data_IF_594221481494
#
_entry.id   IF_594221481494
#
_cell.length_a   1.000
_cell.length_b   1.000
_cell.length_c   1.000
_cell.angle_alpha   90.00
_cell.angle_beta   90.00
_cell.angle_gamma   90.00
#
_symmetry.space_group_name_H-M   'P 1'
#
loop_
_entity.id
_entity.type
_entity.pdbx_description
1 polymer ?
#
# COMPACT_ATOMS: atom_id res chain seq x y z
N UNK A 1 4.14 -10.04 31.49
CA UNK A 1 5.28 -11.33 31.18
C UNK A 1 6.14 -10.79 30.62
N UNK A 2 6.80 -11.54 31.44
CA UNK A 2 9.02 -10.93 32.11
C UNK A 2 9.09 -11.71 30.94
N UNK A 3 10.46 -11.06 30.56
CA UNK A 3 11.33 -11.53 29.08
C UNK A 3 12.40 -12.04 29.21
N UNK A 4 12.51 -13.61 29.59
CA UNK A 4 13.23 -14.17 29.86
C UNK A 4 14.70 -14.40 29.38
N UNK A 5 16.26 -13.99 29.71
CA UNK A 5 17.55 -13.76 28.93
C UNK A 5 17.96 -14.76 29.56
N UNK A 6 18.70 -15.28 28.08
CA UNK A 6 19.58 -16.66 28.84
C UNK A 6 20.83 -15.97 29.32
N UNK A 7 21.60 -17.02 29.71
CA UNK A 7 23.50 -16.29 30.51
C UNK A 7 24.41 -15.40 29.92
N UNK A 8 24.26 -15.28 28.38
CA UNK A 8 24.21 -14.45 27.69
C UNK A 8 23.95 -13.01 27.29
N UNK A 9 22.69 -12.72 27.80
CA UNK A 9 21.41 -11.53 27.78
C UNK A 9 21.19 -11.73 26.82
N UNK A 10 20.79 -12.91 25.72
CA UNK A 10 19.94 -12.45 24.48
C UNK A 10 18.66 -13.08 25.16
N UNK A 11 17.25 -12.76 24.61
CA UNK A 11 16.02 -13.07 24.66
C UNK A 11 15.95 -14.66 24.28
N UNK A 12 15.51 -15.24 25.31
CA UNK A 12 15.67 -16.56 25.42
C UNK A 12 14.14 -16.89 24.07
N UNK A 13 13.93 -17.51 23.40
CA UNK A 13 12.83 -17.57 22.51
C UNK A 13 11.84 -18.66 23.86
N UNK A 14 11.00 -17.75 23.86
CA UNK A 14 9.62 -18.67 24.86
C UNK A 14 9.07 -20.37 23.86
N UNK A 15 9.13 -21.25 24.48
CA UNK A 15 8.74 -21.91 23.30
C UNK A 15 7.20 -22.44 23.94
N UNK A 16 6.48 -21.81 23.23
CA UNK A 16 5.53 -21.55 23.41
C UNK A 16 4.56 -21.85 22.22
N UNK A 17 3.96 -23.44 22.07
CA UNK A 17 3.23 -23.54 21.68
C UNK A 17 1.71 -23.32 21.30
N UNK A 18 1.57 -22.69 20.53
CA UNK A 18 -0.35 -21.94 20.36
C UNK A 18 -0.61 -22.65 19.52
N UNK A 19 -1.73 -23.02 19.16
CA UNK A 19 -2.56 -23.73 18.17
C UNK A 19 -4.30 -23.01 17.87
N UNK A 20 -4.48 -22.85 16.87
CA UNK A 20 -5.77 -22.69 16.14
C UNK A 20 -6.44 -23.29 15.88
N UNK A 21 -7.65 -23.80 16.49
CA UNK A 21 -7.91 -24.98 15.89
C UNK A 21 -7.44 -26.50 15.58
N UNK A 22 -6.94 -26.72 16.13
CA UNK A 22 -5.22 -27.96 16.04
C UNK A 22 -4.48 -27.43 14.82
N UNK A 23 -4.33 -26.17 14.82
CA UNK A 23 -3.24 -25.86 13.80
C UNK A 23 -2.23 -24.80 14.26
N UNK A 24 -1.14 -25.50 14.51
CA UNK A 24 -0.39 -24.75 15.34
C UNK A 24 0.06 -23.26 14.52
N UNK A 25 0.24 -22.27 15.65
CA UNK A 25 0.36 -21.02 14.81
C UNK A 25 2.65 -21.16 15.21
N UNK A 26 3.03 -20.38 13.91
CA UNK A 26 4.72 -20.70 14.13
C UNK A 26 4.78 -19.61 14.82
N UNK A 27 5.52 -20.32 15.68
CA UNK A 27 6.48 -18.85 16.34
C UNK A 27 7.68 -18.12 15.68
N UNK A 28 7.51 -16.64 15.64
CA UNK A 28 8.44 -16.01 14.96
C UNK A 28 9.45 -15.44 15.99
N UNK A 29 10.83 -15.30 15.27
CA UNK A 29 12.00 -14.47 16.04
C UNK A 29 12.12 -13.08 15.65
N UNK A 30 12.76 -12.67 16.47
CA UNK A 30 12.35 -10.92 15.89
C UNK A 30 12.80 -10.46 14.85
N UNK A 31 13.80 -11.63 14.28
CA UNK A 31 13.76 -11.04 12.54
C UNK A 31 13.76 -11.85 11.27
N UNK A 32 12.91 -12.38 12.09
CA UNK A 32 11.64 -13.00 10.72
C UNK A 32 10.28 -12.67 10.86
N UNK A 33 10.15 -12.34 8.86
CA UNK A 33 8.86 -11.80 8.56
C UNK A 33 7.95 -12.94 8.10
N UNK A 34 6.46 -12.55 8.29
CA UNK A 34 5.90 -13.40 7.29
C UNK A 34 5.25 -12.75 6.88
N UNK A 35 5.16 -13.44 5.35
CA UNK A 35 4.05 -12.53 4.51
C UNK A 35 2.64 -12.91 4.47
N UNK A 36 1.68 -12.04 4.66
CA UNK A 36 0.51 -12.10 4.82
C UNK A 36 -0.33 -10.80 3.36
N UNK A 37 -0.65 -12.19 2.82
CA UNK A 37 -1.48 -11.37 1.32
C UNK A 37 -0.66 -10.74 0.68
N UNK A 38 0.59 -10.96 0.76
CA UNK A 38 2.19 -10.88 -0.53
C UNK A 38 2.86 -9.07 0.02
N UNK A 39 2.46 -9.19 1.89
CA UNK A 39 3.36 -8.26 1.89
C UNK A 39 3.67 -8.76 3.23
N UNK A 40 5.07 -8.70 3.61
CA UNK A 40 5.61 -8.85 4.87
C UNK A 40 5.33 -8.33 6.02
N UNK A 41 4.54 -8.74 7.10
CA UNK A 41 4.14 -8.49 8.78
C UNK A 41 5.36 -9.03 9.78
N UNK A 42 5.78 -7.81 10.49
CA UNK A 42 6.80 -8.69 10.97
C UNK A 42 7.83 -6.94 11.74
N UNK A 43 8.66 -7.42 12.15
CA UNK A 43 9.70 -6.30 12.75
C UNK A 43 10.38 -5.53 12.20
N UNK A 44 10.87 -6.43 10.78
CA UNK A 44 11.82 -5.71 10.14
C UNK A 44 11.33 -4.82 9.17
N UNK A 45 11.74 -3.39 9.25
CA UNK A 45 11.39 -2.00 9.15
C UNK A 45 12.12 -1.37 7.51
N UNK A 46 13.25 -2.69 7.11
CA UNK A 46 13.80 -2.34 6.17
C UNK A 46 13.46 -2.88 4.59
N UNK A 47 13.10 -4.47 5.25
CA UNK A 47 12.42 -5.29 3.88
C UNK A 47 11.20 -4.92 3.05
N UNK A 48 10.38 -3.88 4.77
CA UNK A 48 8.84 -3.16 3.55
C UNK A 48 8.83 -2.27 2.92
N UNK A 49 10.34 -1.51 2.79
CA UNK A 49 10.50 -0.18 1.74
C UNK A 49 10.39 -0.90 0.70
N UNK A 50 11.05 -2.24 0.19
CA UNK A 50 11.43 -2.86 -1.03
C UNK A 50 10.29 -3.57 -1.64
N UNK A 51 9.37 -3.55 -0.43
CA UNK A 51 8.27 -5.02 -1.39
C UNK A 51 7.11 -4.22 -2.10
N UNK A 52 7.08 -2.86 -2.09
CA UNK A 52 6.30 -2.17 -3.11
C UNK A 52 6.77 -1.69 -4.26
N UNK A 53 8.35 -1.72 -4.79
CA UNK A 53 9.11 -1.88 -5.83
C UNK A 53 8.73 -2.68 -7.04
N UNK A 54 8.68 -3.96 -6.41
CA UNK A 54 8.00 -4.88 -7.68
C UNK A 54 6.61 -5.12 -8.17
N UNK A 55 6.26 -4.19 -7.17
CA UNK A 55 4.59 -4.61 -7.33
C UNK A 55 4.20 -2.98 -7.87
N UNK A 56 4.83 -1.90 -7.89
CA UNK A 56 4.87 -0.45 -8.95
C UNK A 56 5.15 -1.22 -10.45
N UNK A 57 6.42 -1.83 -10.47
CA UNK A 57 7.16 -1.80 -11.84
C UNK A 57 5.80 -3.20 -12.29
N UNK A 58 4.97 -4.19 -12.01
CA UNK A 58 4.01 -4.43 -12.19
C UNK A 58 2.60 -3.65 -12.84
N UNK A 59 2.38 -2.93 -12.29
CA UNK A 59 1.59 -1.73 -12.15
C UNK A 59 1.78 -0.92 -13.49
N UNK A 60 2.91 -0.28 -13.50
CA UNK A 60 3.33 0.30 -14.57
C UNK A 60 3.15 -0.88 -16.01
N UNK A 61 3.51 -1.78 -15.99
CA UNK A 61 3.20 -2.94 -17.24
C UNK A 61 1.52 -3.18 -17.18
N UNK A 62 0.73 -3.04 -16.32
CA UNK A 62 -0.56 -3.18 -16.61
C UNK A 62 -1.23 -1.58 -17.08
N UNK A 63 -0.42 -0.73 -17.05
CA UNK A 63 -0.62 0.48 -17.30
C UNK A 63 -0.40 0.84 -18.70
N UNK A 64 0.62 -0.06 -19.03
CA UNK A 64 1.01 0.18 -20.14
C UNK A 64 0.45 -0.79 -21.33
N UNK A 65 -0.13 -1.99 -20.42
CA UNK A 65 -0.72 -2.92 -21.69
C UNK A 65 -2.34 -2.42 -21.52
N UNK A 66 -2.67 -1.76 -20.59
CA UNK A 66 -4.24 -1.09 -20.95
C UNK A 66 -4.15 -0.17 -21.69
N UNK A 67 -3.40 0.79 -21.93
CA UNK A 67 -3.23 2.17 -22.80
C UNK A 67 -2.85 1.40 -24.09
N UNK A 68 -2.48 0.52 -24.34
CA UNK A 68 -2.37 0.17 -25.67
C UNK A 68 -3.18 -0.94 -26.08
N UNK A 69 -4.45 -1.28 -25.78
CA UNK A 69 -5.78 -2.39 -25.57
C UNK A 69 -6.17 -1.86 -26.76
N UNK A 70 -6.45 -1.18 -26.91
CA UNK A 70 -7.17 -0.22 -28.14
C UNK A 70 -8.72 -0.22 -27.55
N UNK A 71 -8.74 -0.12 -25.92
CA UNK A 71 -9.79 -0.05 -25.93
C UNK A 71 -10.24 1.96 -26.34
N UNK A 72 -11.70 2.21 -25.87
CA UNK A 72 -11.83 4.42 -26.34
C UNK A 72 -10.69 4.63 -25.04
N UNK A 73 -10.65 6.02 -25.11
CA UNK A 73 -9.56 6.45 -24.60
C UNK A 73 -10.59 6.52 -22.83
N UNK A 74 -11.74 6.78 -22.55
CA UNK A 74 -12.79 6.85 -21.85
C UNK A 74 -12.89 5.77 -20.68
N UNK A 75 -12.79 4.40 -21.55
CA UNK A 75 -12.76 3.04 -21.30
C UNK A 75 -11.15 2.59 -20.14
N UNK A 76 -10.13 3.25 -20.87
CA UNK A 76 -8.89 3.28 -20.44
C UNK A 76 -8.74 4.14 -19.21
N UNK A 77 -9.38 5.21 -19.01
CA UNK A 77 -9.24 6.11 -18.14
C UNK A 77 -10.23 5.58 -16.85
N UNK A 78 -11.56 4.89 -16.94
CA UNK A 78 -12.51 4.12 -16.37
C UNK A 78 -11.48 2.90 -15.76
N UNK A 79 -10.81 2.11 -16.07
CA UNK A 79 -10.51 0.84 -15.77
C UNK A 79 -9.18 0.68 -15.24
N UNK A 80 -8.14 2.22 -15.42
CA UNK A 80 -7.25 2.61 -14.42
C UNK A 80 -8.04 2.59 -13.07
N UNK A 81 -9.21 3.09 -12.84
CA UNK A 81 -9.38 3.65 -11.81
C UNK A 81 -10.26 2.32 -10.95
N UNK A 82 -10.72 1.13 -11.67
CA UNK A 82 -11.58 0.22 -10.87
C UNK A 82 -11.04 -0.87 -10.97
N UNK A 83 -9.79 -0.93 -11.78
CA UNK A 83 -9.13 -1.93 -11.78
C UNK A 83 -7.49 -2.20 -11.10
N UNK A 84 -6.73 -0.68 -11.60
CA UNK A 84 -5.37 -0.36 -11.15
C UNK A 84 -4.97 -0.31 -9.92
N UNK A 85 -6.33 0.62 -9.57
CA UNK A 85 -6.04 1.59 -8.46
C UNK A 85 -6.22 0.59 -7.32
N UNK A 86 -7.61 -0.20 -6.91
CA UNK A 86 -7.41 -1.26 -6.28
C UNK A 86 -6.45 -2.58 -5.70
N UNK A 87 -5.66 -2.98 -6.63
CA UNK A 87 -4.68 -3.89 -6.87
C UNK A 87 -3.21 -3.30 -6.11
N UNK A 88 -3.42 -2.23 -5.79
CA UNK A 88 -1.97 -1.39 -4.80
C UNK A 88 -3.00 -1.13 -3.44
N UNK A 89 -4.13 -0.69 -3.12
CA UNK A 89 -4.64 -0.02 -2.18
C UNK A 89 -4.31 -1.00 -0.90
N UNK A 90 -4.06 -2.36 -1.07
CA UNK A 90 -3.57 -3.30 0.21
C UNK A 90 -2.35 -3.19 0.29
N UNK A 91 -1.58 -3.11 -0.83
CA UNK A 91 -0.14 -2.51 -0.21
C UNK A 91 0.52 -1.57 0.53
N UNK A 92 -0.17 -0.20 -0.41
CA UNK A 92 -0.33 1.20 0.57
C UNK A 92 -1.16 1.12 1.63
N UNK A 93 -1.84 0.47 2.04
CA UNK A 93 -2.47 0.48 3.96
C UNK A 93 -1.44 0.01 4.40
N UNK A 94 -0.87 -1.20 4.51
CA UNK A 94 0.45 -1.50 5.38
C UNK A 94 1.46 -0.85 5.20
N UNK A 95 2.10 -0.10 3.88
CA UNK A 95 3.69 -0.40 3.59
C UNK A 95 3.43 1.18 3.64
N UNK A 96 4.90 1.89 4.14
CA UNK A 96 5.35 3.18 3.77
C UNK A 96 6.48 3.66 2.97
N UNK A 97 5.78 3.43 1.86
CA UNK A 97 6.48 3.39 0.99
C UNK A 97 7.12 5.28 0.55
N UNK A 98 8.06 5.45 0.39
CA UNK A 98 8.82 6.61 -0.70
C UNK A 98 7.79 7.40 -1.45
N UNK A 99 7.41 8.67 -1.18
CA UNK A 99 6.40 9.81 -2.80
C UNK A 99 7.30 9.67 -3.88
N UNK A 100 8.73 9.21 -4.10
CA UNK A 100 9.26 9.23 -5.06
C UNK A 100 9.03 8.25 -5.84
N UNK A 101 8.62 7.13 -5.47
CA UNK A 101 8.10 5.72 -6.13
C UNK A 101 6.87 5.62 -6.99
N UNK A 102 5.79 6.35 -5.44
CA UNK A 102 3.90 6.44 -5.75
C UNK A 102 4.03 7.33 -7.33
N UNK A 103 5.03 9.08 -6.95
CA UNK A 103 5.57 9.77 -7.79
C UNK A 103 5.22 9.57 -9.34
N UNK A 104 6.21 8.29 -9.34
CA UNK A 104 7.08 7.81 -10.66
C UNK A 104 6.27 6.61 -11.70
N UNK A 105 4.82 6.23 -10.71
CA UNK A 105 3.79 5.60 -11.68
C UNK A 105 2.81 6.55 -12.20
N UNK A 106 2.91 7.99 -11.00
CA UNK A 106 1.70 9.13 -11.63
C UNK A 106 1.97 9.49 -12.92
N UNK A 107 3.86 10.06 -13.14
CA UNK A 107 4.26 10.48 -14.11
C UNK A 107 4.23 9.30 -15.67
N UNK A 108 4.28 7.62 -15.35
CA UNK A 108 4.01 6.81 -16.15
C UNK A 108 2.70 7.16 -16.82
N UNK A 109 1.90 6.83 -15.99
CA UNK A 109 0.68 6.68 -16.39
C UNK A 109 0.12 7.92 -16.95
N UNK A 110 0.16 9.45 -16.49
CA UNK A 110 0.37 10.39 -17.33
C UNK A 110 1.03 10.86 -18.79
N UNK A 111 1.80 10.13 -18.61
CA UNK A 111 2.63 10.30 -20.09
C UNK A 111 1.58 9.31 -21.15
N UNK A 112 1.50 7.99 -20.63
CA UNK A 112 0.71 7.13 -21.25
C UNK A 112 -0.68 7.85 -21.83
N UNK A 113 -1.52 8.36 -20.80
CA UNK A 113 -2.60 8.84 -21.16
C UNK A 113 -2.81 10.06 -21.82
N UNK A 114 -1.60 10.74 -22.02
CA UNK A 114 -1.33 12.30 -23.04
C UNK A 114 -1.26 11.90 -24.21
N UNK A 115 -0.40 10.71 -24.42
CA UNK A 115 -0.50 10.22 -25.85
C UNK A 115 -1.76 9.28 -26.18
N UNK A 116 -2.36 8.63 -25.69
CA UNK A 116 -3.89 8.12 -25.67
C UNK A 116 -4.39 9.51 -26.28
N UNK A 117 -5.07 10.40 -25.61
CA UNK A 117 -5.50 11.31 -25.67
C UNK A 117 -5.19 12.49 -26.79
N UNK A 118 -3.79 12.45 -27.10
CA UNK A 118 -3.38 12.98 -28.17
C UNK A 118 -3.24 14.39 -27.26
N UNK A 119 -3.27 14.88 -26.15
CA UNK A 119 -3.13 16.02 -25.46
C UNK A 119 -1.52 16.56 -25.96
N UNK A 120 -1.67 18.01 -25.80
CA UNK A 120 -0.09 18.90 -26.28
C UNK A 120 0.90 18.83 -25.13
N UNK A 121 1.87 18.89 -24.96
CA UNK A 121 2.91 18.40 -24.03
C UNK A 121 2.39 19.99 -23.15
N UNK A 122 2.60 20.93 -23.55
CA UNK A 122 1.76 21.76 -22.39
C UNK A 122 0.66 21.81 -21.85
N UNK A 123 -0.43 20.53 -21.80
CA UNK A 123 -1.36 20.32 -21.01
C UNK A 123 -0.39 20.20 -19.55
N UNK A 124 -1.07 21.16 -18.55
CA UNK A 124 -0.93 20.99 -17.33
C UNK A 124 -1.50 19.57 -16.53
N UNK A 125 -0.71 19.28 -15.43
CA UNK A 125 -0.84 18.14 -14.46
C UNK A 125 -2.05 18.05 -13.85
N UNK A 126 -2.53 19.41 -13.79
CA UNK A 126 -4.07 19.29 -12.88
C UNK A 126 -4.76 19.02 -13.76
N UNK A 127 -5.25 19.10 -15.08
CA UNK A 127 -6.19 18.15 -16.44
C UNK A 127 -6.49 16.94 -15.59
N UNK A 128 -5.01 15.68 -15.64
CA UNK A 128 -5.48 14.55 -15.22
C UNK A 128 -6.12 14.32 -13.79
N UNK A 129 -5.95 15.36 -12.69
CA UNK A 129 -6.20 15.01 -11.49
C UNK A 129 -7.93 15.92 -11.27
N UNK A 130 -8.27 17.21 -11.75
CA UNK A 130 -9.62 17.48 -12.11
C UNK A 130 -10.46 16.68 -12.22
N UNK A 131 -11.44 16.71 -11.17
CA UNK A 131 -12.44 16.13 -11.46
C UNK A 131 -13.58 16.11 -12.71
N UNK A 132 -13.96 14.85 -12.99
CA UNK A 132 -14.74 15.08 -14.39
C UNK A 132 -15.87 15.88 -14.99
N UNK A 133 -16.20 15.87 -13.57
CA UNK A 133 -17.82 17.10 -13.59
C UNK A 133 -17.28 18.64 -13.89
N UNK A 134 -15.54 18.67 -13.77
CA UNK A 134 -15.07 20.31 -13.63
C UNK A 134 -14.52 20.08 -15.30
N UNK A 135 -14.17 19.39 -16.14
CA UNK A 135 -13.72 18.87 -17.11
C UNK A 135 -12.37 18.39 -17.29
N UNK A 136 -11.70 17.84 -16.28
CA UNK A 136 -10.82 16.96 -16.20
C UNK A 136 -10.82 15.35 -16.11
N UNK A 137 -9.63 14.11 -15.89
CA UNK A 137 -9.85 12.52 -16.19
C UNK A 137 -10.33 12.15 -14.42
N UNK A 138 -10.20 12.77 -13.50
CA UNK A 138 -10.28 12.68 -12.16
C UNK A 138 -9.85 11.35 -11.60
N UNK A 139 -8.51 11.53 -11.95
CA UNK A 139 -7.72 10.65 -11.46
C UNK A 139 -7.37 10.95 -10.03
N UNK A 140 -6.60 9.82 -9.30
CA UNK A 140 -6.25 10.44 -8.05
C UNK A 140 -4.56 10.16 -7.92
N UNK A 141 -3.74 10.82 -7.51
CA UNK A 141 -2.59 10.55 -7.49
C UNK A 141 -2.39 9.46 -6.39
N UNK A 142 -1.69 8.68 -6.64
CA UNK A 142 -0.68 7.86 -5.85
C UNK A 142 -0.39 8.03 -4.30
N UNK A 143 -0.03 9.29 -4.10
CA UNK A 143 0.67 9.87 -2.95
C UNK A 143 -0.61 10.23 -1.89
N UNK A 144 -1.54 11.22 -2.98
CA UNK A 144 -3.18 11.26 -1.75
C UNK A 144 -3.75 10.15 -2.00
N UNK A 145 -3.76 9.25 -2.66
CA UNK A 145 -4.43 7.46 -2.13
C UNK A 145 -3.78 7.02 -1.12
N UNK A 146 -2.51 6.90 -0.74
CA UNK A 146 -1.83 6.68 0.34
C UNK A 146 -2.39 7.82 1.68
N UNK A 147 -2.16 8.51 1.63
CA UNK A 147 -2.50 9.35 2.63
C UNK A 147 -3.92 9.08 2.86
N UNK A 148 -4.55 8.64 2.13
CA UNK A 148 -5.99 8.68 2.55
C UNK A 148 -6.45 7.25 3.08
N UNK A 149 -5.58 6.22 2.48
CA UNK A 149 -5.87 4.96 2.71
C UNK A 149 -5.26 5.30 4.20
N UNK A 150 -4.21 5.65 4.60
CA UNK A 150 -3.68 5.58 6.07
C UNK A 150 -4.53 6.17 7.01
N UNK A 151 -5.24 7.20 6.42
CA UNK A 151 -6.10 7.97 7.22
C UNK A 151 -6.81 6.91 8.03
N UNK A 152 -7.40 6.64 6.69
CA UNK A 152 -9.43 5.14 6.39
C UNK A 152 -8.63 4.26 7.41
N UNK A 153 -7.17 3.70 7.63
CA UNK A 153 -6.70 2.77 8.74
C UNK A 153 -7.13 3.18 9.54
N UNK A 154 -6.13 4.26 10.24
CA UNK A 154 -6.10 4.48 11.29
C UNK A 154 -7.33 5.18 11.92
N UNK A 155 -8.51 5.32 11.55
CA UNK A 155 -9.32 5.68 12.11
C UNK A 155 -10.74 4.25 12.23
N UNK A 156 -10.68 3.30 11.45
CA UNK A 156 -10.80 2.47 11.72
C UNK A 156 -10.41 1.42 13.00
N UNK A 157 -8.94 1.22 13.17
CA UNK A 157 -8.06 0.79 14.12
C UNK A 157 -8.62 1.57 15.45
N UNK A 158 -8.52 3.13 15.55
CA UNK A 158 -9.11 3.78 16.88
C UNK A 158 -10.72 3.67 17.27
N UNK A 159 -11.63 2.84 16.05
CA UNK A 159 -12.87 2.79 16.21
C UNK A 159 -13.34 0.79 16.71
N UNK A 160 -12.05 0.09 16.19
CA UNK A 160 -12.09 -1.34 16.44
C UNK A 160 -13.63 -1.83 17.37
N UNK A 161 -14.57 -2.21 17.29
CA UNK A 161 -14.97 -3.45 17.96
C UNK A 161 -14.29 -3.92 18.75
N UNK A 162 -13.18 -4.09 18.68
CA UNK A 162 -12.57 -4.99 19.96
C UNK A 162 -11.36 -4.24 20.71
N UNK A 163 -11.80 -4.00 22.40
CA UNK A 163 -11.22 -3.42 22.73
C UNK A 163 -9.43 -3.00 23.18
N UNK A 164 -9.31 -4.49 22.26
CA UNK A 164 -7.64 -4.82 22.79
C UNK A 164 -6.76 -3.87 21.61
N UNK A 165 -7.67 -3.96 20.08
CA UNK A 165 -6.58 -3.62 18.77
C UNK A 165 -7.35 -1.58 19.64
N UNK A 166 -8.19 -1.48 19.99
CA UNK A 166 -8.40 0.25 20.33
C UNK A 166 -7.22 0.91 20.97
N UNK A 167 -7.05 0.19 22.03
CA UNK A 167 -6.06 0.51 23.37
C UNK A 167 -4.33 0.61 22.51
N UNK A 168 -4.02 -0.95 21.68
CA UNK A 168 -2.82 -0.56 20.92
C UNK A 168 -2.77 0.37 20.17
N UNK A 169 -4.01 1.24 19.39
CA UNK A 169 -3.74 2.12 18.19
C UNK A 169 -4.02 3.27 19.22
N UNK A 170 -4.43 3.68 20.35
CA UNK A 170 -4.24 4.75 20.87
C UNK A 170 -2.50 5.27 21.52
N UNK A 171 -2.41 3.94 22.16
CA UNK A 171 -0.95 3.89 22.78
C UNK A 171 0.14 4.33 21.71
N UNK A 172 -0.20 3.72 20.29
CA UNK A 172 0.71 4.20 19.32
C UNK A 172 0.80 5.72 18.72
N UNK A 173 -0.71 6.08 18.79
CA UNK A 173 -0.52 7.64 18.33
C UNK A 173 -0.22 8.56 19.60
N UNK A 174 0.02 8.08 20.75
CA UNK A 174 0.67 8.75 22.00
C UNK A 174 2.61 8.68 21.91
N UNK A 175 3.00 7.75 21.16
CA UNK A 175 4.58 7.94 20.61
C UNK A 175 4.90 8.54 19.65
N UNK A 176 3.86 9.31 18.67
CA UNK A 176 4.43 10.28 17.44
C UNK A 176 4.13 11.50 18.21
#
# INVERSE_FOLDING_TARGET
>A
MGVRRNGNGAVEADNLDLALADTPIPTMTHHQSYAYLGIGDGFDHVRRRIELAPKLKLLKQDATALIESGLAPWQVVKAVKVYLYPRVEYALRHLHPEDQHLKGFDDHLRRGLRHLLRLPQSTAKEFFYTPVSRGGLGLLPLVELHAALQIAHGWQMLHSPDPAIRRIAREQLYQI
#
